data_IF_689990706533
#
_entry.id   IF_689990706533
#
_cell.length_a   1.000
_cell.length_b   1.000
_cell.length_c   1.000
_cell.angle_alpha   90.00
_cell.angle_beta   90.00
_cell.angle_gamma   90.00
#
_symmetry.space_group_name_H-M   'P 1'
#
loop_
_entity.id
_entity.type
_entity.pdbx_description
1 polymer ?
#
# COMPACT_ATOMS: atom_id res chain seq x y z
N UNK A 1 17.00 15.06 -11.01
CA UNK A 1 15.81 14.01 -10.97
C UNK A 1 15.81 13.94 -12.88
N UNK A 2 16.84 12.71 -12.81
CA UNK A 2 17.14 12.22 -14.66
C UNK A 2 16.36 11.66 -14.98
N UNK A 3 16.12 11.93 -15.85
CA UNK A 3 14.76 11.62 -17.11
C UNK A 3 14.52 10.11 -16.76
N UNK A 4 15.69 9.32 -16.51
CA UNK A 4 15.80 7.39 -16.38
C UNK A 4 15.42 7.01 -15.28
N UNK A 5 15.23 8.24 -14.16
CA UNK A 5 15.09 7.59 -12.68
C UNK A 5 13.40 7.96 -12.73
N UNK A 6 12.71 8.82 -13.52
CA UNK A 6 11.55 8.78 -13.81
C UNK A 6 11.07 7.74 -14.21
N UNK A 7 11.02 7.32 -15.18
CA UNK A 7 10.51 6.22 -16.33
C UNK A 7 10.81 4.88 -15.67
N UNK A 8 11.80 4.44 -14.75
CA UNK A 8 11.82 3.64 -14.24
C UNK A 8 11.01 3.29 -12.68
N UNK A 9 10.55 4.96 -12.31
CA UNK A 9 9.93 4.67 -11.31
C UNK A 9 8.43 4.49 -11.63
N UNK A 10 8.18 5.08 -13.10
CA UNK A 10 6.73 4.68 -13.84
C UNK A 10 6.64 3.24 -13.86
N UNK A 11 7.95 2.15 -14.59
CA UNK A 11 7.68 1.04 -14.87
C UNK A 11 7.17 0.06 -13.30
N UNK A 12 8.00 0.59 -12.18
CA UNK A 12 8.18 -0.25 -11.06
C UNK A 12 6.78 -0.08 -10.42
N UNK A 13 5.94 1.40 -10.55
CA UNK A 13 4.54 1.47 -10.43
C UNK A 13 3.86 1.03 -11.08
N UNK A 14 3.71 1.02 -12.50
CA UNK A 14 3.17 0.23 -12.96
C UNK A 14 2.98 -1.82 -12.71
N UNK A 15 4.11 -1.67 -12.19
CA UNK A 15 4.29 -3.78 -12.52
C UNK A 15 3.91 -3.92 -10.87
N UNK A 16 4.29 -2.63 -10.11
CA UNK A 16 3.59 -3.35 -8.42
C UNK A 16 2.20 -3.13 -8.07
N UNK A 17 2.05 -1.96 -8.77
CA UNK A 17 0.01 -1.55 -9.62
C UNK A 17 -0.79 -3.19 -10.13
N UNK A 18 -0.02 -3.58 -11.18
CA UNK A 18 -0.06 -4.67 -11.85
C UNK A 18 -0.51 -6.04 -10.46
N UNK A 19 0.72 -6.44 -10.49
CA UNK A 19 0.87 -7.17 -9.18
C UNK A 19 -0.38 -7.28 -8.30
N UNK A 20 -0.36 -6.32 -8.13
CA UNK A 20 -1.36 -5.92 -6.34
C UNK A 20 -2.69 -5.98 -6.84
N UNK A 21 -3.19 -5.71 -8.04
CA UNK A 21 -4.27 -5.93 -8.72
C UNK A 21 -4.61 -7.49 -8.93
N UNK A 22 -3.64 -8.35 -9.62
CA UNK A 22 -3.21 -9.41 -9.76
C UNK A 22 -3.68 -10.61 -8.52
N UNK A 23 -2.48 -9.73 -7.41
CA UNK A 23 -3.17 -10.49 -6.00
C UNK A 23 -4.34 -10.57 -4.93
N UNK A 24 -4.60 -9.22 -5.32
CA UNK A 24 -5.69 -9.18 -4.49
C UNK A 24 -5.36 -8.32 -3.25
N UNK A 25 -4.53 -8.31 -2.78
CA UNK A 25 -4.03 -7.83 -1.49
C UNK A 25 -3.22 -6.10 -1.68
N UNK A 26 -3.55 -5.29 -2.27
CA UNK A 26 -3.75 -3.76 -2.14
C UNK A 26 -2.12 -3.89 -2.16
N UNK A 27 -1.40 -4.07 -3.00
CA UNK A 27 -0.19 -3.29 -3.59
C UNK A 27 1.08 -2.73 -2.30
N UNK A 28 0.83 -2.70 -0.90
CA UNK A 28 1.68 -2.12 0.11
C UNK A 28 2.60 -2.58 0.33
N UNK A 29 2.31 -4.05 0.58
CA UNK A 29 3.72 -5.13 0.56
C UNK A 29 4.99 -5.09 -0.10
N UNK A 30 4.48 -4.49 -1.47
CA UNK A 30 5.52 -4.69 -2.64
C UNK A 30 6.32 -3.08 -2.63
N UNK A 31 5.01 -2.05 -2.52
CA UNK A 31 5.55 -0.68 -2.74
C UNK A 31 5.84 -0.35 -1.42
N UNK A 32 5.65 -0.22 0.18
CA UNK A 32 6.53 0.08 0.90
C UNK A 32 8.02 0.36 0.88
N UNK A 33 8.81 -1.60 0.40
CA UNK A 33 9.75 -1.53 0.56
C UNK A 33 10.50 -1.11 -0.50
N UNK A 34 10.04 -1.01 -2.01
CA UNK A 34 10.21 -0.22 -3.25
C UNK A 34 10.75 1.31 -3.11
N UNK A 35 9.88 1.95 -2.11
CA UNK A 35 9.60 3.36 -1.80
C UNK A 35 10.57 3.79 -0.87
N UNK A 36 10.90 2.92 0.30
CA UNK A 36 12.03 3.00 1.15
C UNK A 36 13.37 2.53 0.24
N UNK A 37 13.90 1.87 -0.16
CA UNK A 37 15.03 1.45 -1.35
C UNK A 37 14.80 2.93 -2.32
N UNK A 38 13.58 3.67 -2.93
CA UNK A 38 13.99 5.04 -3.79
C UNK A 38 14.66 6.29 -2.62
N UNK A 39 14.18 6.28 -1.65
CA UNK A 39 13.98 7.15 -0.76
C UNK A 39 15.56 7.16 0.21
N UNK A 40 16.34 6.07 0.16
CA UNK A 40 17.88 6.01 0.56
C UNK A 40 18.90 6.33 -0.28
N UNK A 41 18.09 6.20 -1.44
CA UNK A 41 19.06 6.73 -3.00
C UNK A 41 19.17 7.98 -3.23
N UNK A 42 18.25 9.11 -2.49
CA UNK A 42 17.91 10.30 -2.68
C UNK A 42 18.52 11.21 -1.38
N UNK A 43 18.84 12.06 -1.43
CA UNK A 43 19.37 13.15 -0.34
C UNK A 43 17.64 13.86 0.55
N UNK A 44 17.29 12.75 1.26
CA UNK A 44 16.06 13.04 1.80
C UNK A 44 16.48 12.68 3.66
N UNK A 45 16.25 13.18 4.66
CA UNK A 45 16.74 13.23 5.90
C UNK A 45 15.77 12.06 6.10
N UNK A 46 16.39 11.28 6.64
CA UNK A 46 16.33 9.46 7.03
C UNK A 46 15.07 9.44 8.25
N UNK A 47 14.57 10.74 9.00
CA UNK A 47 13.91 10.83 9.89
C UNK A 47 12.54 10.59 9.20
N UNK A 48 12.38 11.48 7.82
CA UNK A 48 10.78 11.62 7.30
C UNK A 48 10.86 10.61 6.43
N UNK A 49 11.98 9.92 5.94
CA UNK A 49 11.90 8.90 4.91
C UNK A 49 11.02 7.59 5.33
N UNK A 50 10.38 6.97 6.47
CA UNK A 50 10.10 6.13 6.94
C UNK A 50 8.22 6.61 6.44
N UNK A 51 7.91 7.95 7.54
CA UNK A 51 6.61 8.33 7.43
C UNK A 51 6.23 8.53 5.83
N UNK A 52 7.36 9.55 4.98
CA UNK A 52 6.83 9.59 3.46
C UNK A 52 6.59 8.18 3.00
N UNK A 53 7.54 7.06 3.06
CA UNK A 53 7.45 5.88 2.13
C UNK A 53 5.76 5.12 3.06
N UNK A 54 5.60 4.67 3.82
CA UNK A 54 4.43 4.01 4.30
C UNK A 54 2.73 5.17 4.04
N UNK A 55 3.10 6.52 3.98
CA UNK A 55 2.15 7.44 3.59
C UNK A 55 1.69 7.49 2.31
N UNK A 56 2.86 7.49 1.28
CA UNK A 56 2.66 7.47 -0.15
C UNK A 56 2.29 6.29 -0.88
N UNK A 57 2.56 4.95 -0.37
CA UNK A 57 2.07 3.69 -0.12
C UNK A 57 0.49 3.74 0.10
N UNK A 58 0.20 4.43 1.42
CA UNK A 58 -0.91 4.12 1.73
C UNK A 58 -1.98 4.56 0.43
N UNK A 59 -1.80 5.70 0.13
CA UNK A 59 -2.78 6.78 -0.76
C UNK A 59 -2.75 5.89 -2.07
N UNK A 60 -1.40 5.33 -2.58
CA UNK A 60 -1.82 4.37 -3.71
C UNK A 60 -2.47 3.49 -3.31
N UNK A 61 -2.24 2.06 -2.39
CA UNK A 61 -3.05 1.44 -1.50
C UNK A 61 -5.02 1.67 -2.17
N UNK A 62 -5.69 2.88 -1.64
CA UNK A 62 -6.63 3.21 -1.77
C UNK A 62 -7.13 3.56 -3.13
N UNK A 63 -6.23 4.48 -3.97
CA UNK A 63 -6.63 4.33 -4.99
C UNK A 63 -6.77 2.87 -6.12
N UNK A 64 -5.55 2.15 -5.48
CA UNK A 64 -5.50 1.01 -6.65
C UNK A 64 -6.37 -0.02 -5.83
N UNK A 65 -7.14 -0.15 -5.32
CA UNK A 65 -8.04 -1.06 -4.46
C UNK A 65 -9.26 -0.57 -4.62
N UNK A 66 -9.35 0.53 -4.30
CA UNK A 66 -10.47 1.23 -5.36
C UNK A 66 -11.16 1.12 -6.74
N UNK A 67 -9.84 1.04 -7.49
CA UNK A 67 -9.86 0.52 -8.60
C UNK A 67 -10.24 -0.91 -9.14
N UNK A 68 -9.40 -1.61 -8.21
CA UNK A 68 -9.74 -3.41 -8.18
C UNK A 68 -11.04 -4.00 -7.70
N UNK A 69 -11.72 -3.12 -7.11
CA UNK A 69 -12.78 -3.51 -5.97
C UNK A 69 -13.83 -3.09 -6.87
N UNK A 70 -14.28 -1.77 -8.00
CA UNK A 70 -14.83 -1.14 -8.90
C UNK A 70 -15.04 -1.82 -10.16
N UNK A 71 -13.85 -2.87 -10.41
CA UNK A 71 -13.85 -3.87 -11.73
C UNK A 71 -14.61 -4.65 -10.93
N UNK A 72 -14.37 -5.35 -9.85
CA UNK A 72 -15.02 -6.82 -9.36
C UNK A 72 -16.25 -6.85 -9.13
N UNK A 73 -17.26 -5.60 -9.15
CA UNK A 73 -18.24 -4.99 -8.77
C UNK A 73 -19.33 -5.45 -10.08
N UNK A 74 -18.46 -4.89 -11.48
CA UNK A 74 -19.08 -4.88 -13.17
C UNK A 74 -19.40 -6.58 -13.00
N UNK A 75 -19.10 -7.58 -12.20
CA UNK A 75 -19.25 -8.91 -12.05
C UNK A 75 -20.55 -9.39 -11.79
N UNK A 76 -21.42 -8.21 -11.26
CA UNK A 76 -22.39 -8.68 -9.95
C UNK A 76 -22.40 -9.72 -9.16
N UNK A 77 -21.36 -10.67 -9.44
CA UNK A 77 -21.15 -11.59 -8.17
C UNK A 77 -20.44 -11.18 -6.60
N UNK A 78 -20.44 -9.87 -6.31
CA UNK A 78 -20.49 -9.19 -5.00
C UNK A 78 -20.94 -9.52 -4.08
N UNK A 79 -20.99 -10.40 -2.73
CA UNK A 79 -21.70 -10.50 -0.90
C UNK A 79 -21.33 -9.35 -0.75
N UNK A 80 -22.13 -8.26 -0.98
CA UNK A 80 -21.75 -7.20 0.04
C UNK A 80 -21.73 -7.46 1.20
N UNK A 81 -22.56 -8.20 1.74
CA UNK A 81 -22.56 -8.51 3.23
C UNK A 81 -21.35 -9.32 3.58
N UNK A 82 -20.72 -10.19 2.89
CA UNK A 82 -19.57 -10.43 3.49
C UNK A 82 -18.00 -8.91 3.09
N UNK A 83 -18.28 -8.75 2.04
CA UNK A 83 -17.45 -7.27 2.02
C UNK A 83 -17.58 -6.56 3.09
N UNK A 84 -18.68 -6.04 3.62
CA UNK A 84 -19.16 -5.40 5.03
C UNK A 84 -18.60 -6.16 6.18
N UNK A 85 -18.51 -7.44 6.27
CA UNK A 85 -18.39 -8.01 7.50
C UNK A 85 -16.77 -8.47 7.52
N UNK A 86 -16.04 -8.76 6.70
CA UNK A 86 -14.27 -8.55 6.50
C UNK A 86 -13.86 -7.02 6.54
N UNK A 87 -14.59 -6.55 5.97
CA UNK A 87 -14.01 -5.08 6.28
C UNK A 87 -14.26 -4.47 7.41
N UNK A 88 -14.83 -4.80 8.21
CA UNK A 88 -15.63 -4.42 9.51
C UNK A 88 -14.38 -4.84 10.37
N UNK A 89 -14.42 -6.28 10.47
CA UNK A 89 -13.81 -7.38 11.16
C UNK A 89 -11.65 -7.05 10.82
N UNK A 90 -11.33 -6.94 9.45
CA UNK A 90 -10.09 -6.19 9.40
C UNK A 90 -9.69 -4.77 9.58
N UNK A 91 -10.63 -3.76 9.77
CA UNK A 91 -10.97 -2.48 10.23
C UNK A 91 -10.14 -2.32 11.69
N UNK A 92 -11.27 -3.17 12.37
CA UNK A 92 -11.05 -3.67 14.16
C UNK A 92 -9.65 -4.22 14.12
N UNK A 93 -9.59 -4.97 13.45
CA UNK A 93 -7.87 -6.03 13.58
C UNK A 93 -6.98 -5.10 13.56
N UNK A 94 -7.01 -4.52 12.63
CA UNK A 94 -5.98 -3.09 12.29
C UNK A 94 -5.72 -2.04 13.51
N UNK A 95 -7.14 -2.07 13.96
CA UNK A 95 -6.82 -0.85 14.66
C UNK A 95 -6.58 -1.23 16.20
N UNK A 96 -7.17 -2.38 16.36
CA UNK A 96 -6.08 -3.42 17.46
C UNK A 96 -4.72 -4.14 17.49
N UNK A 97 -4.41 -4.20 16.43
CA UNK A 97 -3.18 -4.41 16.10
C UNK A 97 -2.23 -3.70 16.00
N UNK A 98 -2.57 -2.27 15.55
CA UNK A 98 -1.62 -1.12 15.98
C UNK A 98 -1.83 -0.63 17.18
N UNK A 99 -2.67 -0.56 18.14
CA UNK A 99 -2.54 -0.34 19.33
C UNK A 99 -1.68 -1.34 20.06
N UNK A 100 -1.73 -2.42 20.13
CA UNK A 100 -0.50 -3.72 20.35
C UNK A 100 0.79 -3.14 19.92
N UNK A 101 0.78 -2.77 18.70
CA UNK A 101 1.99 -2.65 17.53
C UNK A 101 3.27 -1.57 18.77
N UNK A 102 2.16 -0.75 18.88
CA UNK A 102 2.82 0.87 19.89
C UNK A 102 2.92 0.79 21.13
N UNK A 103 2.26 -0.67 21.33
CA UNK A 103 2.95 -1.03 23.12
C UNK A 103 4.55 -1.65 23.21
N UNK A 104 4.73 -2.33 22.07
CA UNK A 104 5.82 -2.84 22.12
C UNK A 104 7.09 -2.18 21.69
N UNK A 105 8.10 -1.64 22.74
CA UNK A 105 9.40 -1.22 22.19
C UNK A 105 10.03 -1.37 21.39
N UNK A 106 9.86 0.04 20.51
CA UNK A 106 10.32 -0.13 18.62
C UNK A 106 11.60 0.18 19.77
N UNK A 107 12.49 -1.16 19.55
CA UNK A 107 13.94 -1.18 19.67
C UNK A 107 14.32 -1.62 18.36
N UNK A 108 15.16 -0.69 17.54
CA UNK A 108 15.48 -0.52 15.87
C UNK A 108 14.70 -0.36 14.93
#
# INVERSE_FOLDING_TARGET
MDILTVVLLLAAGCAAGFLAGFFGVGGGILLVPVLLFYYQTTPVTSLVTTHLAFGTSLLIIIFASSSSAYQYDRGQHVIWRAVLLMGLASAAGALLGSGFAAMLPGRT
#
